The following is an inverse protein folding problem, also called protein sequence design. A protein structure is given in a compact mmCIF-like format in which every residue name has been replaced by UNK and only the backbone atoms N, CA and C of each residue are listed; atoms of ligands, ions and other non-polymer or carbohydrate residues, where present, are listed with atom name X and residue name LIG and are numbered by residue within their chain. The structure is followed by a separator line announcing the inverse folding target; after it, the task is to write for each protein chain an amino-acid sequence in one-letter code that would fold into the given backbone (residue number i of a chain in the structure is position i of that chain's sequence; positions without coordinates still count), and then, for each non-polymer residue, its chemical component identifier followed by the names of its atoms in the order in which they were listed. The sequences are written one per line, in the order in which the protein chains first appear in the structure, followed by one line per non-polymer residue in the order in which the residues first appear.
data_IF_164533969769
#
_entry.id   IF_164533969769
#
_cell.length_a   1.000
_cell.length_b   1.000
_cell.length_c   1.000
_cell.angle_alpha   90.00
_cell.angle_beta   90.00
_cell.angle_gamma   90.00
#
_symmetry.space_group_name_H-M   'P 1'
#
loop_
_entity.id
_entity.type
_entity.pdbx_description
1 polymer ?
#
# COMPACT_ATOMS: atom_id res chain seq x y z
N UNK A 1 8.05 1.47 -14.99
CA UNK A 1 8.65 2.28 -14.01
C UNK A 1 8.81 3.50 -14.31
N UNK A 2 9.05 4.19 -15.36
CA UNK A 2 8.87 5.95 -15.65
C UNK A 2 7.19 6.26 -15.21
N UNK A 3 6.08 5.54 -15.47
CA UNK A 3 4.76 5.71 -14.72
C UNK A 3 4.41 5.45 -13.97
N UNK A 4 5.78 5.60 -12.64
CA UNK A 4 5.43 5.21 -11.44
C UNK A 4 6.15 6.13 -10.43
N UNK A 5 6.80 7.42 -11.25
CA UNK A 5 7.45 8.19 -11.05
C UNK A 5 6.27 9.84 -10.65
N UNK A 6 5.46 9.66 -11.14
CA UNK A 6 4.11 10.71 -11.11
C UNK A 6 3.47 10.49 -9.87
N UNK A 7 3.06 9.15 -9.75
CA UNK A 7 1.89 8.81 -8.84
C UNK A 7 2.51 8.75 -7.28
N UNK A 8 1.77 9.58 -6.78
CA UNK A 8 2.41 9.59 -5.29
C UNK A 8 1.15 9.53 -4.57
N UNK A 9 0.66 8.65 -3.42
CA UNK A 9 0.06 7.58 -2.87
C UNK A 9 0.30 8.39 -1.34
N UNK A 10 -0.99 9.40 -0.58
CA UNK A 10 -1.14 9.66 0.37
C UNK A 10 -2.23 8.42 1.43
N UNK A 11 -1.97 8.70 2.47
CA UNK A 11 -3.08 8.46 3.19
C UNK A 11 -4.22 8.93 3.52
N UNK A 12 -5.71 8.67 3.29
CA UNK A 12 -6.84 9.02 2.73
C UNK A 12 -7.43 10.05 3.80
N UNK A 13 -7.81 11.02 4.00
CA UNK A 13 -8.26 12.47 4.94
C UNK A 13 -9.00 11.68 5.86
N UNK A 14 -9.52 11.25 5.74
CA UNK A 14 -11.38 10.38 6.27
C UNK A 14 -10.54 9.22 7.85
N UNK A 15 -8.87 8.74 7.06
CA UNK A 15 -8.52 7.82 8.27
C UNK A 15 -7.45 8.59 9.39
N UNK A 16 -8.26 8.58 10.34
CA UNK A 16 -7.85 9.40 11.59
C UNK A 16 -6.71 8.29 12.36
N UNK A 17 -5.60 8.71 12.98
CA UNK A 17 -4.65 8.12 13.37
C UNK A 17 -4.99 7.46 14.58
N UNK A 18 -6.19 6.72 15.18
CA UNK A 18 -6.53 5.37 15.74
C UNK A 18 -6.79 4.33 15.21
N UNK A 19 -6.65 4.15 13.37
CA UNK A 19 -6.93 3.28 12.56
C UNK A 19 -4.99 2.52 12.68
N UNK A 20 -4.50 1.93 13.78
CA UNK A 20 -3.30 1.67 13.79
C UNK A 20 -3.34 0.29 12.91
N UNK A 21 -4.34 -0.27 12.96
CA UNK A 21 -4.46 -2.03 12.28
C UNK A 21 -5.52 -1.87 11.26
N UNK A 22 -4.85 -2.06 10.11
CA UNK A 22 -5.70 -2.36 8.32
C UNK A 22 -7.02 -3.24 8.91
N UNK A 23 -5.86 -4.44 9.56
CA UNK A 23 -6.79 -5.56 9.62
C UNK A 23 -8.39 -5.41 10.75
N UNK A 24 -8.15 -4.37 11.67
CA UNK A 24 -9.10 -4.07 12.65
C UNK A 24 -10.45 -3.61 12.03
N UNK A 25 -10.27 -2.10 10.63
CA UNK A 25 -10.88 -2.01 9.88
C UNK A 25 -12.49 -2.64 9.23
N UNK A 26 -14.05 -2.24 9.49
CA UNK A 26 -14.61 -2.90 8.33
C UNK A 26 -14.58 -2.72 6.90
N UNK A 27 -13.89 -1.95 6.65
CA UNK A 27 -13.83 -1.85 5.01
C UNK A 27 -12.78 -2.88 4.51
N UNK A 28 -11.94 -3.50 5.58
CA UNK A 28 -11.02 -4.15 5.38
C UNK A 28 -11.94 -6.19 5.40
N UNK A 29 -12.41 -5.96 6.75
CA UNK A 29 -13.19 -7.13 6.93
C UNK A 29 -14.08 -7.65 5.61
N UNK A 30 -14.76 -6.74 5.27
CA UNK A 30 -15.80 -6.63 4.07
C UNK A 30 -15.10 -6.66 3.00
N UNK A 31 -14.02 -6.41 2.36
CA UNK A 31 -13.12 -6.53 1.53
C UNK A 31 -12.49 -7.85 1.16
N UNK A 32 -12.07 -8.50 2.29
CA UNK A 32 -10.91 -10.06 2.11
C UNK A 32 -12.68 -11.05 2.41
N UNK A 33 -13.32 -10.85 3.07
CA UNK A 33 -14.96 -11.44 3.20
C UNK A 33 -15.26 -11.76 1.48
N UNK A 34 -14.82 -10.97 0.60
CA UNK A 34 -15.43 -10.47 -0.86
C UNK A 34 -13.77 -11.44 -2.05
N UNK A 35 -12.48 -11.27 -1.23
CA UNK A 35 -11.70 -11.45 -1.95
C UNK A 35 -10.77 -12.16 -1.20
N UNK A 36 -10.71 -13.51 -0.24
CA UNK A 36 -10.17 -13.83 0.64
C UNK A 36 -8.89 -14.46 0.37
N UNK A 37 -8.09 -14.46 -1.12
CA UNK A 37 -7.07 -14.94 -1.39
C UNK A 37 -6.24 -13.51 -1.81
N UNK A 38 -7.07 -12.72 -2.15
CA UNK A 38 -6.55 -11.09 -2.85
C UNK A 38 -4.52 -10.79 -2.48
N UNK A 39 -4.57 -10.92 -1.01
CA UNK A 39 -3.55 -10.46 -0.46
C UNK A 39 -2.41 -11.94 -0.25
N UNK A 40 -2.84 -12.96 0.19
CA UNK A 40 -2.05 -14.49 -0.26
C UNK A 40 -1.46 -14.47 -1.59
N UNK A 41 -2.07 -14.40 -2.71
CA UNK A 41 -1.09 -14.19 -3.85
C UNK A 41 -0.16 -13.11 -3.95
N UNK A 42 -0.12 -11.81 -3.40
CA UNK A 42 1.09 -10.84 -3.48
C UNK A 42 2.51 -11.68 -2.35
N UNK A 43 2.68 -12.79 -1.54
CA UNK A 43 3.30 -12.85 -0.83
C UNK A 43 4.15 -12.07 -0.35
N UNK A 44 3.81 -10.86 -0.15
CA UNK A 44 4.16 -9.88 0.57
C UNK A 44 4.76 -10.22 2.05
N UNK A 45 5.74 -10.26 2.55
CA UNK A 45 5.83 -10.47 3.91
C UNK A 45 5.79 -9.27 4.71
N UNK A 46 5.33 -9.88 6.54
CA UNK A 46 4.86 -8.34 7.27
C UNK A 46 5.38 -7.13 7.14
N UNK A 47 7.02 -7.02 7.40
CA UNK A 47 7.80 -6.21 7.28
C UNK A 47 7.39 -5.45 5.67
N UNK A 48 7.01 -6.28 4.81
CA UNK A 48 7.09 -5.12 3.52
C UNK A 48 5.62 -4.57 3.62
N UNK A 49 4.52 -5.01 4.15
CA UNK A 49 3.16 -4.34 3.75
C UNK A 49 3.32 -3.52 4.91
N UNK A 50 3.96 -3.12 6.12
CA UNK A 50 4.59 -2.18 7.24
C UNK A 50 5.07 -1.00 6.71
N UNK A 51 6.14 -1.35 6.16
CA UNK A 51 7.18 -0.16 5.34
C UNK A 51 6.38 0.19 4.10
N UNK A 52 5.63 -0.29 3.40
CA UNK A 52 5.05 0.24 2.12
C UNK A 52 4.08 1.44 3.51
N UNK A 53 3.11 0.66 3.86
CA UNK A 53 2.14 1.88 5.05
C UNK A 53 2.60 2.94 5.44
N UNK A 54 4.09 2.58 6.04
CA UNK A 54 4.56 3.82 6.77
C UNK A 54 5.57 4.77 5.91
N UNK A 55 5.47 4.34 4.34
CA UNK A 55 6.39 5.58 3.25
C UNK A 55 5.21 6.11 2.62
N UNK A 56 4.24 5.67 2.72
CA UNK A 56 2.75 6.33 2.15
C UNK A 56 2.88 7.64 2.94
N UNK A 57 2.75 8.80 2.13
CA UNK A 57 3.07 9.93 2.98
C UNK A 57 2.28 11.53 1.74
N UNK A 58 1.91 11.01 0.88
CA UNK A 58 1.36 12.04 -0.30
C UNK A 58 2.95 12.80 -0.77
N UNK A 59 3.94 12.46 -0.31
CA UNK A 59 5.24 13.19 -1.32
C UNK A 59 6.30 12.21 -1.84
N UNK A 60 5.93 11.05 -1.31
CA UNK A 60 7.24 10.11 -2.48
C UNK A 60 6.19 9.48 -3.56
N UNK A 61 6.82 9.00 -4.48
CA UNK A 61 6.19 8.23 -5.75
C UNK A 61 6.29 6.97 -5.54
N UNK A 62 5.37 6.22 -5.87
CA UNK A 62 5.42 4.50 -6.09
C UNK A 62 7.00 3.73 -5.90
N UNK A 63 7.62 4.70 -7.25
CA UNK A 63 8.85 4.57 -7.04
C UNK A 63 10.15 4.53 -6.52
N UNK A 64 9.73 6.08 -5.73
CA UNK A 64 10.54 6.06 -4.29
C UNK A 64 9.92 5.26 -3.16
N UNK A 65 9.02 4.77 -3.25
CA UNK A 65 8.50 4.17 -2.45
C UNK A 65 9.04 2.76 -2.18
N UNK A 66 8.93 1.82 -3.64
CA UNK A 66 9.42 0.81 -3.76
C UNK A 66 10.77 0.86 -3.19
N UNK A 67 11.88 1.20 -3.55
CA UNK A 67 13.11 1.58 -3.78
C UNK A 67 13.80 1.85 -2.07
N UNK A 68 12.51 2.12 -0.98
CA UNK A 68 12.76 2.61 0.50
C UNK A 68 12.55 1.54 0.57
N UNK A 69 11.17 0.91 0.94
CA UNK A 69 10.98 -0.71 0.64
C UNK A 69 11.94 -1.68 0.72
N UNK A 70 12.55 -1.78 -0.63
CA UNK A 70 13.54 -3.29 -0.80
C UNK A 70 15.14 -2.87 -0.11
N UNK A 71 15.17 -1.39 0.40
CA UNK A 71 16.50 -0.63 1.30
C UNK A 71 16.40 -1.21 2.55
N UNK A 72 14.86 -0.94 3.02
CA UNK A 72 14.37 -1.14 4.36
C UNK A 72 14.40 -2.77 4.59
N UNK A 73 13.70 -3.43 3.83
CA UNK A 73 13.71 -4.87 4.46
C UNK A 73 14.90 -5.77 3.59
N UNK A 74 15.35 -5.57 2.85
CA UNK A 74 16.71 -6.37 2.19
C UNK A 74 16.03 -7.26 1.24
N UNK A 75 14.60 -7.09 1.13
CA UNK A 75 14.06 -8.26 -0.21
C UNK A 75 13.25 -7.66 -0.97
N UNK A 76 13.70 -8.22 -2.02
CA UNK A 76 12.84 -7.66 -3.62
C UNK A 76 11.74 -7.50 -3.44
N UNK A 77 11.00 -6.22 -4.32
CA UNK A 77 10.10 -6.23 -4.16
C UNK A 77 9.57 -5.41 -5.89
N UNK A 78 8.63 -6.30 -6.64
CA UNK A 78 8.66 -6.01 -7.95
C UNK A 78 7.48 -4.62 -7.87
N UNK A 79 7.29 -3.85 -9.11
CA UNK A 79 6.14 -2.98 -9.14
C UNK A 79 4.89 -3.78 -9.09
N UNK A 80 4.94 -4.75 -9.57
CA UNK A 80 3.27 -5.26 -9.94
C UNK A 80 2.67 -5.83 -8.75
N UNK A 81 3.76 -6.22 -7.71
CA UNK A 81 3.20 -6.88 -6.67
C UNK A 81 2.67 -5.53 -5.49
N UNK A 82 3.82 -4.23 -5.52
CA UNK A 82 3.48 -3.18 -4.68
C UNK A 82 2.28 -2.54 -5.33
N UNK A 83 2.03 -2.45 -6.50
CA UNK A 83 1.24 -1.45 -7.07
C UNK A 83 -0.37 -2.42 -6.76
N UNK A 84 -0.52 -3.70 -6.95
CA UNK A 84 -1.37 -4.23 -6.51
C UNK A 84 -1.87 -4.44 -5.13
N UNK A 85 -1.00 -4.09 -4.18
CA UNK A 85 -1.03 -3.99 -2.62
C UNK A 85 -1.86 -2.52 -2.37
N UNK A 86 -1.50 -1.51 -3.14
CA UNK A 86 -1.79 -0.13 -3.33
C UNK A 86 -3.43 -0.07 -3.41
N UNK A 87 -3.85 -1.18 -5.33
CA UNK A 87 -5.01 -1.12 -5.42
C UNK A 87 -5.67 -1.87 -4.45
N UNK A 88 -5.11 -2.75 -3.72
CA UNK A 88 -6.26 -3.04 -2.23
C UNK A 88 -6.16 -1.76 -1.57
N UNK A 89 -5.22 -1.29 -1.24
CA UNK A 89 -5.63 -0.32 -0.12
C UNK A 89 -6.66 1.22 -0.65
N UNK A 90 -6.37 1.29 -1.62
CA UNK A 90 -7.36 1.96 -2.28
C UNK A 90 -8.98 1.69 -2.60
N UNK A 91 -9.02 0.27 -2.71
CA UNK A 91 -10.49 -0.23 -2.46
C UNK A 91 -10.69 -0.18 -1.29
N UNK A 92 -10.23 -0.04 -0.53
CA UNK A 92 -11.04 0.04 1.35
C UNK A 92 -11.16 1.29 2.04
N UNK A 93 -10.48 2.67 0.82
CA UNK A 93 -10.39 3.85 1.02
C UNK A 93 -8.99 3.90 2.24
N UNK A 94 -8.38 3.35 2.15
CA UNK A 94 -7.01 3.68 2.45
C UNK A 94 -6.23 4.56 2.74
N UNK A 95 -5.92 4.80 1.07
CA UNK A 95 -5.34 5.65 0.46
C UNK A 95 -5.98 6.13 -0.93
N UNK A 96 -5.26 7.64 -0.92
CA UNK A 96 -5.51 8.38 -2.23
C UNK A 96 -4.63 8.25 -3.15
N UNK A 97 -4.25 8.34 -4.73
CA UNK A 97 -3.59 8.89 -5.36
C UNK A 97 -3.35 9.95 -5.86
N UNK A 98 -2.39 10.67 -6.08
CA UNK A 98 -2.12 12.25 -6.94
C UNK A 98 -1.04 11.93 -8.06
N UNK A 99 -1.69 12.21 -9.24
CA UNK A 99 -0.75 12.37 -10.63
C UNK A 99 -0.15 13.62 -10.99
N UNK A 100 1.06 13.81 -10.90
CA UNK A 100 1.44 15.70 -10.85
C UNK A 100 3.00 14.74 -12.03
#
# INVERSE_FOLDING_TARGET
EKQYSHIFPAIHPDIKGKEFYIEDSDSYEEYMGKNPDALKELKLDRNQKRSILNFINGKRSITKIRNWVIAETENDLDFKTLTKYLDFLKSISWITESDL
#
